data_IF_984724998608
#
_entry.id   IF_984724998608
#
_cell.length_a   1.000
_cell.length_b   1.000
_cell.length_c   1.000
_cell.angle_alpha   90.00
_cell.angle_beta   90.00
_cell.angle_gamma   90.00
#
_symmetry.space_group_name_H-M   'P 1'
#
loop_
_entity.id
_entity.type
_entity.pdbx_description
1 polymer ?
#
# COMPACT_ATOMS: atom_id res chain seq x y z
N UNK A 1 -18.25 -74.00 24.37
CA UNK A 1 -17.12 -72.94 24.99
C UNK A 1 -17.07 -71.56 24.16
N UNK A 2 -17.40 -70.42 24.12
CA UNK A 2 -16.92 -69.72 23.09
C UNK A 2 -16.03 -68.28 24.44
N UNK A 3 -15.13 -68.48 23.67
CA UNK A 3 -14.54 -66.93 24.27
C UNK A 3 -14.26 -65.93 23.74
N UNK A 4 -14.58 -64.87 24.36
CA UNK A 4 -14.71 -63.39 24.13
C UNK A 4 -12.97 -62.80 24.52
N UNK A 5 -12.50 -62.32 23.21
CA UNK A 5 -11.57 -61.90 23.33
C UNK A 5 -11.95 -60.17 23.33
N UNK A 6 -11.92 -59.29 24.82
CA UNK A 6 -11.70 -58.17 24.73
C UNK A 6 -10.12 -57.62 24.12
N UNK A 7 -9.80 -56.94 23.14
CA UNK A 7 -8.80 -56.11 22.70
C UNK A 7 -9.11 -54.58 23.58
N UNK A 8 -8.24 -54.31 24.83
CA UNK A 8 -8.02 -52.74 25.13
C UNK A 8 -7.19 -51.92 23.90
N UNK A 9 -7.93 -51.05 23.39
CA UNK A 9 -6.71 -49.83 22.75
C UNK A 9 -6.07 -49.26 23.44
N UNK A 10 -4.94 -48.77 23.74
CA UNK A 10 -3.98 -48.11 24.60
C UNK A 10 -4.20 -46.07 24.18
N UNK A 11 -4.74 -45.13 24.72
CA UNK A 11 -5.11 -44.36 24.11
C UNK A 11 -3.27 -43.44 24.07
N UNK A 12 -3.07 -42.67 23.06
CA UNK A 12 -1.58 -42.72 22.80
C UNK A 12 -1.93 -41.02 22.70
N UNK A 13 -1.30 -40.29 23.82
CA UNK A 13 -1.34 -38.32 23.77
C UNK A 13 0.16 -38.12 23.17
N UNK A 14 -0.26 -37.81 22.10
CA UNK A 14 1.21 -36.72 21.58
C UNK A 14 1.17 -35.62 22.71
N UNK A 15 2.15 -35.50 23.41
CA UNK A 15 2.88 -34.50 24.31
C UNK A 15 3.70 -33.80 23.00
N UNK A 16 3.44 -32.90 22.30
CA UNK A 16 4.21 -31.57 21.36
C UNK A 16 4.46 -30.70 22.45
N UNK A 17 6.00 -30.56 23.02
CA UNK A 17 6.08 -29.42 23.55
C UNK A 17 7.11 -28.67 22.26
N UNK A 18 6.59 -27.32 22.05
CA UNK A 18 6.91 -26.37 21.20
C UNK A 18 8.20 -26.05 21.92
N UNK A 19 9.43 -26.58 20.11
CA UNK A 19 10.78 -26.13 20.69
C UNK A 19 10.97 -24.79 21.04
N UNK A 20 11.50 -23.98 21.95
CA UNK A 20 11.53 -22.58 22.21
C UNK A 20 13.14 -22.19 21.66
N UNK A 21 12.93 -21.50 20.55
CA UNK A 21 13.98 -21.47 19.69
C UNK A 21 14.33 -19.82 20.30
N UNK A 22 15.33 -19.80 21.13
CA UNK A 22 16.28 -17.94 21.30
C UNK A 22 15.69 -16.86 20.38
N UNK A 23 15.42 -16.11 20.41
CA UNK A 23 15.36 -14.77 19.43
C UNK A 23 17.10 -14.31 19.80
N UNK A 24 17.95 -14.46 18.42
CA UNK A 24 18.85 -13.76 18.54
C UNK A 24 18.66 -12.22 18.38
N UNK A 25 19.09 -11.47 19.69
CA UNK A 25 18.99 -10.07 19.36
C UNK A 25 19.66 -9.67 18.36
N UNK A 26 18.91 -9.35 17.28
CA UNK A 26 19.74 -7.85 16.31
C UNK A 26 19.93 -7.20 16.90
N UNK A 27 21.51 -7.10 17.22
CA UNK A 27 22.38 -5.84 17.47
C UNK A 27 21.93 -4.06 16.82
N UNK A 28 20.94 -3.70 16.72
CA UNK A 28 20.54 -2.50 16.41
C UNK A 28 21.73 -1.70 16.67
N UNK A 29 22.23 -1.20 15.56
CA UNK A 29 23.57 -0.32 15.75
C UNK A 29 22.27 0.98 15.77
N UNK A 30 22.38 1.45 16.98
CA UNK A 30 22.11 3.28 17.06
C UNK A 30 23.28 3.65 16.46
N UNK A 31 23.81 3.76 15.47
CA UNK A 31 24.63 4.89 15.43
C UNK A 31 23.39 5.95 14.87
N UNK A 32 22.88 6.81 15.73
CA UNK A 32 21.99 7.97 15.06
C UNK A 32 23.41 9.14 14.83
N UNK A 33 23.77 9.19 14.55
CA UNK A 33 24.94 10.09 14.27
C UNK A 33 24.32 11.41 14.25
N UNK A 34 25.02 12.45 14.71
CA UNK A 34 24.55 13.55 15.24
C UNK A 34 24.66 14.60 13.85
N UNK A 35 23.51 14.53 13.30
CA UNK A 35 23.09 15.42 12.46
C UNK A 35 21.84 16.57 13.16
N UNK A 36 23.16 17.43 14.21
CA UNK A 36 22.89 18.56 14.79
C UNK A 36 23.74 19.66 13.21
N UNK A 37 23.20 19.52 12.17
CA UNK A 37 23.15 20.76 11.33
C UNK A 37 22.90 21.88 12.17
N UNK A 38 24.33 22.72 12.75
CA UNK A 38 24.03 23.82 13.39
C UNK A 38 23.31 24.56 12.05
N UNK A 39 21.85 24.75 12.11
CA UNK A 39 21.51 25.78 10.65
C UNK A 39 21.54 27.42 11.46
N UNK A 40 22.52 27.65 11.56
CA UNK A 40 22.98 29.23 12.35
C UNK A 40 22.06 30.10 11.05
N UNK A 41 21.05 30.17 11.16
CA UNK A 41 19.85 31.10 10.60
C UNK A 41 20.48 32.56 11.24
N UNK A 42 21.50 33.05 9.95
CA UNK A 42 21.64 34.09 10.38
C UNK A 42 20.53 35.35 10.53
N UNK A 43 20.44 35.87 11.89
CA UNK A 43 19.70 37.15 12.01
C UNK A 43 18.81 37.56 10.61
N UNK A 44 17.34 37.58 11.44
CA UNK A 44 16.06 37.92 10.53
C UNK A 44 16.28 39.76 11.15
N UNK A 45 16.57 40.20 9.77
CA UNK A 45 16.34 41.63 10.12
C UNK A 45 15.18 41.62 10.45
N UNK A 46 14.62 42.49 11.71
CA UNK A 46 12.96 42.94 12.12
C UNK A 46 12.95 43.58 11.32
N UNK A 47 12.31 42.89 9.67
CA UNK A 47 11.26 43.83 8.86
C UNK A 47 9.75 44.16 9.68
N UNK A 48 9.57 45.03 10.64
CA UNK A 48 8.56 45.31 10.78
C UNK A 48 7.47 45.74 9.68
N UNK A 49 7.13 44.42 8.96
CA UNK A 49 6.29 44.48 8.33
C UNK A 49 4.87 44.83 8.88
N UNK A 50 4.32 46.12 8.82
CA UNK A 50 3.27 46.69 8.98
C UNK A 50 2.51 46.41 7.98
N UNK A 51 2.03 45.34 8.46
CA UNK A 51 0.80 44.45 8.24
C UNK A 51 -0.17 45.51 7.33
N UNK A 52 -0.45 45.48 6.44
CA UNK A 52 -2.14 46.25 5.82
C UNK A 52 -3.00 45.88 6.74
N UNK A 53 -3.87 46.74 7.78
CA UNK A 53 -4.65 46.01 8.24
C UNK A 53 -5.82 45.36 7.01
N UNK A 54 -5.63 44.55 6.27
CA UNK A 54 -6.47 43.74 5.28
C UNK A 54 -7.91 43.69 5.92
N UNK A 55 -8.81 43.89 6.15
CA UNK A 55 -10.07 44.34 5.78
C UNK A 55 -10.44 43.20 4.88
N UNK A 56 -10.38 41.90 4.86
CA UNK A 56 -10.95 40.88 4.29
C UNK A 56 -12.76 41.20 4.63
N UNK A 57 -13.01 41.95 3.43
CA UNK A 57 -14.56 41.94 3.32
C UNK A 57 -14.71 40.55 2.92
N UNK A 58 -14.86 39.57 3.67
CA UNK A 58 -15.00 37.96 3.49
C UNK A 58 -16.51 38.08 3.28
N UNK A 59 -17.33 37.95 2.78
CA UNK A 59 -18.79 38.20 2.57
C UNK A 59 -19.32 37.12 3.69
N UNK A 60 -20.54 37.94 4.33
CA UNK A 60 -20.89 36.82 5.84
C UNK A 60 -20.75 35.47 5.24
N UNK A 61 -21.29 34.63 4.00
CA UNK A 61 -21.50 33.12 3.64
C UNK A 61 -19.98 32.63 3.70
N UNK A 62 -19.27 33.12 3.54
CA UNK A 62 -17.93 32.25 3.28
C UNK A 62 -17.38 32.31 5.10
N UNK A 63 -17.79 33.00 6.08
CA UNK A 63 -17.84 32.85 7.56
C UNK A 63 -18.06 31.76 8.38
N UNK A 64 -19.20 31.27 7.30
CA UNK A 64 -20.12 29.74 8.11
C UNK A 64 -18.94 29.17 7.38
N UNK A 65 -18.61 28.91 5.90
CA UNK A 65 -17.99 27.94 5.86
C UNK A 65 -16.47 27.45 6.52
N UNK A 66 -15.94 28.65 6.65
CA UNK A 66 -14.59 28.84 7.20
C UNK A 66 -14.55 28.01 9.50
N UNK A 67 -16.11 28.32 9.71
CA UNK A 67 -16.67 27.51 11.27
C UNK A 67 -16.15 26.53 10.89
N UNK A 68 -17.23 26.11 10.23
CA UNK A 68 -17.20 24.97 9.78
C UNK A 68 -16.06 23.90 9.51
N UNK A 69 -15.17 23.92 8.89
CA UNK A 69 -13.84 23.87 8.46
C UNK A 69 -13.20 23.67 9.74
N UNK A 70 -12.97 24.82 10.69
CA UNK A 70 -11.72 24.90 12.07
C UNK A 70 -12.72 24.20 12.59
N UNK A 71 -14.19 24.16 12.79
CA UNK A 71 -14.53 22.81 14.15
C UNK A 71 -14.15 21.53 13.52
N UNK A 72 -14.04 20.96 12.53
CA UNK A 72 -14.80 19.74 11.61
C UNK A 72 -13.11 18.84 11.88
N UNK A 73 -12.83 19.00 13.32
CA UNK A 73 -11.76 18.18 13.59
C UNK A 73 -12.59 16.39 13.85
N UNK A 74 -12.27 15.60 13.85
CA UNK A 74 -12.48 13.87 14.27
C UNK A 74 -12.29 14.09 15.65
N UNK A 75 -13.72 14.41 16.77
CA UNK A 75 -13.39 14.33 18.18
C UNK A 75 -13.05 12.83 18.48
N UNK A 76 -12.48 11.84 18.14
CA UNK A 76 -12.26 10.63 18.75
C UNK A 76 -11.77 9.95 17.72
N UNK A 77 -10.72 8.92 17.86
CA UNK A 77 -10.17 8.09 17.16
C UNK A 77 -11.02 6.83 17.01
N UNK A 78 -11.16 6.75 15.58
CA UNK A 78 -11.95 5.69 15.82
C UNK A 78 -11.22 3.52 16.13
N UNK A 79 -12.48 3.08 16.62
CA UNK A 79 -12.19 2.26 16.76
C UNK A 79 -11.25 0.70 15.88
N UNK A 80 -10.70 -0.05 16.24
CA UNK A 80 -10.17 -0.68 15.33
C UNK A 80 -11.11 -1.98 14.61
N UNK A 81 -12.46 -1.88 14.98
CA UNK A 81 -13.27 -2.52 14.40
C UNK A 81 -13.85 -1.72 13.41
N UNK A 82 -14.02 -0.04 13.68
CA UNK A 82 -14.91 0.54 12.65
C UNK A 82 -14.04 0.96 11.85
N UNK A 83 -12.45 1.02 11.38
CA UNK A 83 -11.55 0.84 10.90
C UNK A 83 -11.68 -0.14 9.69
N UNK A 84 -11.69 -1.63 10.29
CA UNK A 84 -11.16 -2.50 9.29
C UNK A 84 -12.79 -2.83 8.66
N UNK A 85 -13.83 -3.08 9.23
CA UNK A 85 -15.07 -2.71 8.40
C UNK A 85 -15.07 -1.70 7.10
N UNK A 86 -14.86 -0.34 7.73
CA UNK A 86 -14.33 0.61 6.33
C UNK A 86 -13.32 -0.20 5.11
N UNK A 87 -12.47 -0.61 5.47
CA UNK A 87 -11.56 -0.84 4.84
C UNK A 87 -11.27 -2.07 4.01
N UNK A 88 -11.93 -2.95 4.44
CA UNK A 88 -12.61 -4.54 4.07
C UNK A 88 -13.48 -4.76 3.45
N UNK A 89 -14.67 -4.03 3.69
CA UNK A 89 -15.92 -4.63 3.46
C UNK A 89 -16.11 -3.60 2.13
N UNK A 90 -16.32 -4.65 0.78
CA UNK A 90 -16.34 -4.50 -0.63
C UNK A 90 -15.47 -3.73 -0.99
N UNK A 91 -13.91 -4.10 -0.81
CA UNK A 91 -12.86 -2.99 -0.98
C UNK A 91 -11.51 -4.42 -1.71
N UNK A 92 -12.33 -5.47 -1.41
CA UNK A 92 -11.40 -6.97 -1.71
C UNK A 92 -10.68 -6.53 -3.53
N UNK A 93 -9.83 -7.46 -3.25
CA UNK A 93 -9.40 -6.87 -5.23
C UNK A 93 -10.18 -8.17 -5.73
N UNK A 94 -10.71 -7.95 -6.80
CA UNK A 94 -11.60 -8.99 -7.78
C UNK A 94 -10.65 -9.95 -8.50
N UNK A 95 -10.56 -10.96 -8.61
CA UNK A 95 -10.02 -11.63 -9.28
C UNK A 95 -10.29 -11.37 -10.87
N UNK A 96 -9.21 -11.07 -11.85
CA UNK A 96 -9.48 -11.15 -13.09
C UNK A 96 -9.71 -12.40 -14.05
N UNK A 97 -10.42 -12.59 -13.95
CA UNK A 97 -11.46 -13.90 -15.24
C UNK A 97 -10.79 -13.83 -16.51
N UNK A 98 -10.87 -12.86 -17.06
CA UNK A 98 -10.33 -12.35 -18.60
C UNK A 98 -9.11 -13.15 -18.75
N UNK A 99 -8.81 -13.68 -18.39
CA UNK A 99 -6.94 -14.23 -18.59
C UNK A 99 -7.69 -15.53 -19.93
N UNK A 100 -6.84 -15.16 -21.21
CA UNK A 100 -6.75 -16.33 -22.37
C UNK A 100 -5.11 -16.46 -22.59
N UNK A 101 -5.41 -17.89 -23.45
CA UNK A 101 -3.80 -17.81 -23.64
C UNK A 101 -3.82 -17.33 -25.27
N UNK A 102 -2.76 -16.36 -25.58
CA UNK A 102 -2.20 -16.32 -26.99
C UNK A 102 -2.18 -17.41 -27.99
N UNK A 103 -2.76 -16.88 -29.25
CA UNK A 103 -2.48 -18.08 -30.24
C UNK A 103 -1.27 -17.83 -30.91
N UNK A 104 -0.58 -16.67 -30.85
CA UNK A 104 0.97 -16.45 -31.06
C UNK A 104 1.76 -17.60 -30.29
N UNK A 105 2.11 -17.10 -29.23
CA UNK A 105 3.23 -17.44 -28.60
C UNK A 105 2.83 -18.30 -27.21
N UNK A 106 1.60 -18.29 -27.05
CA UNK A 106 1.17 -19.59 -26.10
C UNK A 106 0.50 -18.31 -24.73
N UNK A 107 1.50 -17.69 -24.55
CA UNK A 107 1.52 -16.69 -23.78
C UNK A 107 0.22 -16.25 -22.71
N UNK A 108 0.54 -16.48 -21.61
CA UNK A 108 -1.29 -15.87 -21.07
C UNK A 108 -1.56 -14.25 -21.18
N UNK A 109 -2.45 -13.95 -21.99
CA UNK A 109 -2.79 -12.29 -22.15
C UNK A 109 -4.57 -12.25 -21.69
N UNK A 110 -5.15 -10.41 -21.66
CA UNK A 110 -6.03 -10.40 -20.91
C UNK A 110 -6.94 -11.05 -22.74
N UNK A 111 -7.95 -10.79 -22.38
CA UNK A 111 -9.18 -11.26 -23.25
C UNK A 111 -9.58 -9.52 -23.85
N UNK A 112 -9.64 -9.79 -25.32
CA UNK A 112 -9.85 -8.72 -26.29
C UNK A 112 -8.92 -8.00 -26.66
N UNK A 113 -7.50 -7.93 -25.64
CA UNK A 113 -5.83 -7.33 -25.88
C UNK A 113 -5.46 -8.38 -26.70
N UNK A 114 -4.30 -7.29 -27.46
CA UNK A 114 -3.67 -8.30 -28.19
C UNK A 114 -2.48 -8.48 -27.03
N UNK A 115 -1.93 -9.31 -27.59
CA UNK A 115 -1.07 -10.52 -26.54
C UNK A 115 0.32 -8.77 -26.37
N UNK A 116 1.15 -8.49 -24.88
CA UNK A 116 2.13 -7.65 -24.79
C UNK A 116 2.74 -8.03 -25.32
N UNK A 117 3.58 -9.46 -25.43
CA UNK A 117 4.82 -10.53 -25.74
C UNK A 117 4.96 -10.10 -27.44
N UNK A 118 3.55 -10.51 -28.35
CA UNK A 118 3.94 -10.85 -29.46
C UNK A 118 3.53 -9.08 -30.08
N UNK A 119 3.11 -7.76 -29.51
CA UNK A 119 3.00 -6.87 -30.05
C UNK A 119 4.95 -6.00 -29.59
N UNK A 120 5.19 -6.32 -28.19
CA UNK A 120 6.69 -6.14 -28.19
C UNK A 120 7.62 -6.67 -29.28
N UNK A 121 7.23 -7.99 -29.83
CA UNK A 121 8.39 -8.14 -30.59
C UNK A 121 8.30 -8.02 -32.22
N UNK A 122 7.11 -7.53 -32.95
CA UNK A 122 6.53 -7.11 -33.71
C UNK A 122 7.13 -5.79 -34.16
N UNK A 123 6.76 -5.01 -32.98
CA UNK A 123 7.72 -3.37 -33.05
C UNK A 123 9.28 -2.87 -33.06
N UNK A 124 9.81 -4.38 -32.11
CA UNK A 124 11.18 -4.24 -32.05
C UNK A 124 11.73 -4.94 -33.41
N UNK A 125 10.80 -5.80 -34.27
CA UNK A 125 11.03 -5.96 -35.80
C UNK A 125 10.93 -5.18 -36.69
N UNK A 126 9.88 -4.38 -36.64
CA UNK A 126 9.60 -3.04 -37.32
C UNK A 126 10.39 -2.01 -37.18
N UNK A 127 10.74 -1.45 -36.06
CA UNK A 127 12.15 -0.76 -35.92
C UNK A 127 13.52 -1.14 -36.00
N UNK A 128 13.90 -2.66 -36.43
CA UNK A 128 14.94 -3.07 -37.34
C UNK A 128 14.80 -2.75 -38.49
N UNK A 129 13.74 -2.89 -38.91
CA UNK A 129 13.44 -3.31 -40.77
C UNK A 129 13.39 -0.98 -41.07
N UNK A 130 13.06 -0.35 -40.07
CA UNK A 130 12.70 0.95 -40.55
C UNK A 130 13.34 1.84 -39.35
N UNK A 131 14.72 2.00 -39.39
CA UNK A 131 15.88 2.71 -38.44
C UNK A 131 15.18 4.27 -38.58
N UNK A 132 14.32 4.88 -39.50
CA UNK A 132 14.23 6.17 -39.87
C UNK A 132 12.79 6.57 -39.53
N UNK A 133 11.95 5.75 -39.15
CA UNK A 133 10.58 5.78 -38.49
C UNK A 133 9.70 6.61 -39.27
N UNK A 134 9.99 7.21 -40.70
CA UNK A 134 9.02 7.92 -41.64
C UNK A 134 7.93 6.98 -42.87
N UNK A 135 6.94 6.97 -42.78
CA UNK A 135 5.81 6.51 -43.46
C UNK A 135 6.09 7.58 -44.55
N UNK A 136 6.70 7.92 -45.95
CA UNK A 136 6.89 8.44 -46.60
C UNK A 136 6.13 7.72 -47.43
#
# INVERSE_FOLDING_TARGET
MATAIGATLPLRTPSILPRLSAPTLLRSSRTWSLFSRQVSFPLWPSLSFAYPAVHLNIPAWLGDIWEGILKAVPKKKTTHSKMRSRQMAGKALQDVLSICKCPGCGQPKRRHVVCPHCASDIKRMWQRENPSGKFT
#
